data_IF_368437790371
#
_entry.id   IF_368437790371
#
_cell.length_a   1.000
_cell.length_b   1.000
_cell.length_c   1.000
_cell.angle_alpha   90.00
_cell.angle_beta   90.00
_cell.angle_gamma   90.00
#
_symmetry.space_group_name_H-M   'P 1'
#
loop_
_entity.id
_entity.type
_entity.pdbx_description
1 polymer ?
#
# COMPACT_ATOMS: atom_id res chain seq x y z
N UNK A 1 12.57 -18.13 -14.22
CA UNK A 1 13.29 -17.35 -14.32
C UNK A 1 12.88 -16.01 -13.50
N UNK A 2 13.01 -15.89 -11.67
CA UNK A 2 12.77 -15.03 -10.70
C UNK A 2 13.33 -13.33 -11.54
N UNK A 3 12.50 -12.63 -12.05
CA UNK A 3 13.04 -11.34 -12.33
C UNK A 3 13.34 -10.37 -11.21
N UNK A 4 14.82 -10.46 -10.69
CA UNK A 4 14.84 -9.38 -9.65
C UNK A 4 14.07 -8.43 -9.41
N UNK A 5 13.33 -8.53 -8.04
CA UNK A 5 12.87 -7.55 -7.47
C UNK A 5 14.12 -6.59 -6.81
N UNK A 6 13.64 -5.31 -7.02
CA UNK A 6 14.66 -4.24 -6.88
C UNK A 6 14.99 -4.19 -5.44
N UNK A 7 16.52 -3.95 -5.22
CA UNK A 7 16.75 -4.16 -4.04
C UNK A 7 16.65 -3.32 -2.96
N UNK A 8 15.56 -2.41 -3.10
CA UNK A 8 15.22 -1.32 -2.48
C UNK A 8 14.34 -1.86 -1.33
N UNK A 9 13.32 -3.04 -2.01
CA UNK A 9 12.10 -3.10 -1.21
C UNK A 9 12.30 -3.98 0.14
N UNK A 10 13.96 -3.71 0.51
CA UNK A 10 14.32 -4.78 1.51
C UNK A 10 14.68 -3.89 2.77
N UNK A 11 14.52 -2.11 2.51
CA UNK A 11 14.67 -1.25 3.63
C UNK A 11 13.36 -0.66 4.36
N UNK A 12 12.06 -1.17 3.54
CA UNK A 12 10.71 -0.51 3.78
C UNK A 12 10.42 -0.90 5.16
N UNK A 13 9.65 0.00 5.83
CA UNK A 13 8.80 -0.42 7.26
C UNK A 13 7.64 -1.62 6.98
N UNK A 14 7.86 -3.31 7.69
CA UNK A 14 7.14 -4.07 7.34
C UNK A 14 5.76 -3.40 7.43
N UNK A 15 5.13 -4.31 6.51
CA UNK A 15 3.68 -4.34 6.47
C UNK A 15 2.96 -5.33 7.45
N UNK A 16 1.16 -4.08 7.95
CA UNK A 16 0.53 -5.18 8.11
C UNK A 16 0.66 -6.63 7.61
N UNK A 17 -0.09 -7.90 8.65
CA UNK A 17 -0.35 -9.01 8.01
C UNK A 17 -1.56 -8.72 7.02
N UNK A 18 -2.46 -7.71 7.19
CA UNK A 18 -3.81 -7.37 6.39
C UNK A 18 -3.92 -6.48 4.68
N UNK A 19 -2.55 -6.47 4.72
CA UNK A 19 -1.80 -5.60 3.13
C UNK A 19 -0.46 -6.69 2.73
N UNK A 20 -0.04 -7.56 3.45
CA UNK A 20 1.11 -8.19 3.05
C UNK A 20 0.96 -8.92 1.57
N UNK A 21 -0.59 -9.58 1.11
CA UNK A 21 -0.69 -10.35 -0.05
C UNK A 21 -0.88 -8.73 -0.96
N UNK A 22 -0.77 -7.78 -0.99
CA UNK A 22 -0.94 -6.77 -1.62
C UNK A 22 0.68 -6.01 -1.94
N UNK A 23 1.57 -6.36 -1.29
CA UNK A 23 3.14 -5.84 -1.07
C UNK A 23 3.56 -7.29 -1.57
N UNK A 24 3.41 -8.15 -1.58
CA UNK A 24 3.90 -9.71 -2.31
C UNK A 24 3.81 -9.37 -3.83
N UNK A 25 2.59 -8.93 -4.32
CA UNK A 25 2.21 -8.93 -5.76
C UNK A 25 3.04 -7.43 -6.81
N UNK A 26 2.49 -6.36 -5.88
CA UNK A 26 2.67 -5.23 -6.44
C UNK A 26 3.98 -4.34 -6.26
N UNK A 27 5.03 -5.21 -4.84
CA UNK A 27 5.88 -4.37 -4.25
C UNK A 27 5.19 -3.34 -3.53
N UNK A 28 5.70 -3.11 -2.37
CA UNK A 28 5.56 -1.48 -1.41
C UNK A 28 5.35 -0.16 -2.43
N UNK A 29 5.85 -0.22 -3.04
CA UNK A 29 5.63 1.27 -3.98
C UNK A 29 4.44 1.43 -4.50
N UNK A 30 3.73 0.16 -5.35
CA UNK A 30 2.98 0.22 -5.99
C UNK A 30 1.69 -0.40 -5.40
N UNK A 31 2.33 -0.56 -4.27
CA UNK A 31 1.21 -0.82 -3.19
C UNK A 31 0.58 0.64 -2.29
N UNK A 32 1.37 1.11 -1.88
CA UNK A 32 1.32 2.78 -1.69
C UNK A 32 0.30 3.32 -2.43
N UNK A 33 0.88 3.23 -3.70
CA UNK A 33 -0.02 4.02 -4.93
C UNK A 33 -1.22 3.56 -5.36
N UNK A 34 -1.15 2.38 -4.91
CA UNK A 34 -2.60 1.28 -5.25
C UNK A 34 -3.65 2.08 -3.49
N UNK A 35 -3.12 1.95 -2.36
CA UNK A 35 -3.95 2.40 -1.25
C UNK A 35 -4.38 4.01 -1.74
N UNK A 36 -3.39 4.77 -1.63
CA UNK A 36 -3.34 6.02 -1.45
C UNK A 36 -4.33 6.30 -2.96
N UNK A 37 -4.82 5.46 -3.97
CA UNK A 37 -5.49 5.62 -5.09
C UNK A 37 -6.87 5.12 -5.05
N UNK A 38 -7.06 3.49 -4.30
CA UNK A 38 -8.76 3.08 -3.80
C UNK A 38 -8.57 2.75 -2.35
N UNK A 39 -8.28 2.97 -1.51
CA UNK A 39 -8.33 2.86 -0.45
C UNK A 39 -9.50 3.81 0.47
N UNK A 40 -10.58 2.98 0.91
CA UNK A 40 -11.92 3.09 0.97
C UNK A 40 -12.87 3.03 0.11
N UNK A 41 -12.42 3.02 -1.09
CA UNK A 41 -13.07 2.58 -2.29
C UNK A 41 -13.51 0.82 -1.74
N UNK A 42 -14.65 0.27 -2.82
CA UNK A 42 -15.17 -0.80 -2.44
C UNK A 42 -14.68 -1.36 -4.19
N UNK A 43 -13.63 -2.57 -4.42
CA UNK A 43 -13.31 -3.20 -5.42
C UNK A 43 -14.24 -4.15 -5.50
N UNK A 44 -14.76 -4.41 -6.83
CA UNK A 44 -15.65 -4.80 -6.98
C UNK A 44 -14.88 -5.34 -8.68
N UNK A 45 -14.13 -6.70 -8.60
CA UNK A 45 -13.50 -7.81 -9.80
C UNK A 45 -14.37 -7.01 -10.78
N UNK A 46 -14.69 -6.63 -11.95
CA UNK A 46 -15.33 -6.82 -13.08
C UNK A 46 -14.75 -7.96 -13.66
N UNK A 47 -15.51 -9.14 -14.31
CA UNK A 47 -15.40 -10.44 -14.58
C UNK A 47 -15.02 -10.60 -16.07
N UNK A 48 -14.79 -9.32 -16.86
CA UNK A 48 -14.02 -8.95 -17.96
C UNK A 48 -13.88 -7.82 -17.95
N UNK A 49 -12.39 -7.39 -17.46
CA UNK A 49 -11.50 -6.04 -17.07
C UNK A 49 -10.85 -5.99 -19.05
N UNK A 50 -11.53 -5.42 -20.02
CA UNK A 50 -10.97 -5.18 -21.39
C UNK A 50 -9.68 -3.94 -20.67
N UNK A 51 -8.99 -4.16 -20.08
CA UNK A 51 -7.44 -3.23 -20.18
C UNK A 51 -8.34 -1.84 -19.70
N UNK A 52 -9.45 -1.12 -18.76
CA UNK A 52 -9.76 -0.42 -18.96
C UNK A 52 -10.14 -0.12 -17.17
N UNK A 53 -9.73 -0.91 -16.42
CA UNK A 53 -9.67 -1.74 -14.92
C UNK A 53 -8.79 0.13 -14.50
N UNK A 54 -8.88 0.82 -13.37
CA UNK A 54 -8.00 1.69 -13.20
C UNK A 54 -7.00 1.05 -11.95
N UNK A 55 -7.19 -0.02 -11.86
CA UNK A 55 -6.09 -0.90 -10.96
C UNK A 55 -5.16 -1.50 -12.45
N UNK A 56 -5.47 -1.53 -13.35
CA UNK A 56 -4.62 -2.49 -14.30
C UNK A 56 -4.08 -1.18 -14.93
N UNK A 57 -4.56 -0.06 -15.19
CA UNK A 57 -3.99 1.01 -15.70
C UNK A 57 -2.48 1.80 -14.50
N UNK A 58 -2.79 1.42 -13.58
CA UNK A 58 -2.00 1.42 -12.26
C UNK A 58 -0.66 0.76 -12.30
N UNK A 59 -0.80 -0.43 -11.99
CA UNK A 59 -0.32 -1.44 -12.10
C UNK A 59 0.28 -2.65 -13.18
N UNK A 60 -0.39 -2.66 -14.58
CA UNK A 60 -0.19 -3.38 -15.45
C UNK A 60 -0.82 -4.80 -15.34
N UNK A 61 -2.06 -4.93 -16.42
CA UNK A 61 -2.99 -6.35 -16.40
C UNK A 61 -2.47 -7.46 -15.36
N UNK A 62 -1.21 -7.96 -15.35
CA UNK A 62 -0.62 -9.26 -15.22
C UNK A 62 -0.34 -8.93 -13.31
N UNK A 63 -0.29 -7.60 -12.79
CA UNK A 63 -0.45 -7.37 -11.55
C UNK A 63 -1.76 -7.40 -11.09
N UNK A 64 -2.69 -6.55 -11.72
CA UNK A 64 -3.89 -6.46 -11.21
C UNK A 64 -4.59 -7.66 -11.16
N UNK A 65 -4.17 -9.09 -12.35
CA UNK A 65 -4.89 -10.41 -12.15
C UNK A 65 -4.40 -10.76 -11.00
N UNK A 66 -3.14 -10.89 -10.68
CA UNK A 66 -2.69 -11.19 -9.61
C UNK A 66 -3.40 -11.08 -8.12
N UNK A 67 -3.63 -9.48 -8.32
CA UNK A 67 -4.32 -8.66 -6.99
C UNK A 67 -5.77 -9.60 -7.08
N UNK A 68 -6.48 -9.70 -7.99
CA UNK A 68 -7.87 -10.15 -8.01
C UNK A 68 -7.64 -11.59 -7.72
N UNK A 69 -6.78 -12.26 -7.78
CA UNK A 69 -6.20 -13.74 -7.69
C UNK A 69 -6.20 -14.12 -5.99
N UNK A 70 -5.38 -12.76 -4.99
CA UNK A 70 -5.73 -12.91 -3.81
C UNK A 70 -6.77 -13.69 -3.20
N UNK A 71 -6.11 -14.39 -2.41
CA UNK A 71 -6.89 -15.33 -1.49
C UNK A 71 -7.26 -14.31 0.33
N UNK A 72 -9.35 -14.07 0.21
CA UNK A 72 -9.83 -13.80 1.17
C UNK A 72 -9.53 -11.72 0.51
N UNK A 73 -9.41 -11.44 -0.79
CA UNK A 73 -9.54 -9.86 -1.10
C UNK A 73 -10.78 -9.41 -0.44
N UNK A 74 -10.98 -8.53 0.47
CA UNK A 74 -11.52 -7.91 1.38
C UNK A 74 -12.40 -7.03 0.05
N UNK A 75 -13.74 -6.47 -0.02
CA UNK A 75 -14.43 -5.96 -0.61
C UNK A 75 -13.87 -4.39 -0.59
N UNK A 76 -13.38 -3.95 0.52
CA UNK A 76 -13.01 -2.43 0.92
C UNK A 76 -11.64 -2.79 0.56
N UNK A 77 -11.18 -2.09 -0.20
CA UNK A 77 -9.69 -1.67 -0.18
C UNK A 77 -9.09 -1.07 1.56
N UNK A 78 -8.48 -1.67 2.05
CA UNK A 78 -7.67 -0.97 3.87
C UNK A 78 -6.94 0.06 2.91
N UNK A 79 -6.59 1.00 3.53
CA UNK A 79 -6.39 2.15 3.49
C UNK A 79 -4.65 1.97 4.11
N UNK A 80 -4.80 1.52 5.42
CA UNK A 80 -3.49 1.02 6.15
C UNK A 80 -2.55 2.54 6.38
N UNK A 81 -3.33 3.74 6.76
CA UNK A 81 -2.92 5.10 6.68
C UNK A 81 -1.59 5.13 7.61
N UNK A 82 -1.06 4.47 8.90
CA UNK A 82 0.15 4.51 9.68
C UNK A 82 0.90 3.43 9.12
N UNK A 83 0.78 2.74 8.05
CA UNK A 83 1.89 1.94 7.27
C UNK A 83 2.37 2.38 6.50
N UNK A 84 1.43 3.58 5.66
CA UNK A 84 1.43 4.31 3.90
C UNK A 84 2.73 5.57 4.62
N UNK A 85 2.03 6.44 5.98
CA UNK A 85 2.96 7.13 6.48
C UNK A 85 4.06 6.67 6.55
N UNK A 86 4.51 5.85 7.38
CA UNK A 86 5.95 5.31 7.59
C UNK A 86 6.73 4.73 6.27
N UNK A 87 6.26 4.56 5.29
CA UNK A 87 6.39 4.21 3.79
C UNK A 87 6.95 5.73 3.46
N UNK A 88 6.46 6.40 3.01
CA UNK A 88 6.68 7.52 3.15
C UNK A 88 7.47 8.81 3.86
N UNK A 89 7.35 8.33 4.97
CA UNK A 89 8.56 8.94 6.29
C UNK A 89 10.08 8.16 5.61
N UNK A 90 9.92 7.49 5.14
CA UNK A 90 11.25 6.45 4.79
C UNK A 90 11.72 6.76 3.39
N UNK A 91 10.75 7.09 2.77
CA UNK A 91 11.37 7.95 1.24
C UNK A 91 11.46 9.60 1.30
N UNK A 92 11.89 9.35 2.54
CA UNK A 92 12.52 11.54 2.76
C UNK A 92 11.08 12.21 3.30
N UNK A 93 10.11 11.96 2.84
CA UNK A 93 8.88 12.86 2.82
C UNK A 93 8.69 13.63 4.83
N UNK A 94 8.38 14.63 4.41
CA UNK A 94 8.13 15.96 5.92
C UNK A 94 7.18 15.34 6.56
N UNK A 95 6.75 15.40 7.85
CA UNK A 95 5.30 15.19 8.16
C UNK A 95 4.06 16.15 7.08
N UNK A 96 4.47 17.28 7.09
CA UNK A 96 3.37 17.99 6.51
C UNK A 96 3.54 17.59 5.04
N UNK A 97 4.26 17.21 3.71
CA UNK A 97 4.03 16.55 2.95
C UNK A 97 2.92 15.08 3.09
N UNK A 98 2.90 14.26 4.20
CA UNK A 98 2.60 13.18 4.41
C UNK A 98 0.94 13.49 4.50
N UNK A 99 1.07 14.67 5.77
CA UNK A 99 -0.50 15.09 6.25
C UNK A 99 -1.56 15.50 4.79
N UNK A 100 -0.49 16.61 4.06
CA UNK A 100 -1.31 16.51 2.80
C UNK A 100 -1.87 15.07 1.80
N UNK A 101 -0.82 14.16 1.93
CA UNK A 101 -0.89 13.27 0.96
C UNK A 101 -2.24 12.29 1.37
N UNK A 102 -2.36 12.34 2.41
CA UNK A 102 -3.21 11.64 3.84
C UNK A 102 -4.44 12.06 3.81
N UNK A 103 -4.87 13.09 3.66
CA UNK A 103 -5.62 14.11 4.54
C UNK A 103 -6.04 13.98 5.73
N UNK A 104 -5.07 14.23 6.29
CA UNK A 104 -5.35 13.98 7.68
C UNK A 104 -4.39 14.93 8.25
N UNK A 105 -4.20 15.79 9.73
CA UNK A 105 -3.22 16.22 10.47
C UNK A 105 -1.83 15.76 10.40
N UNK A 106 -0.87 16.84 10.87
CA UNK A 106 0.31 16.81 11.23
C UNK A 106 0.46 15.76 12.81
N UNK A 107 -0.19 15.97 13.40
CA UNK A 107 -0.58 15.35 15.03
C UNK A 107 -0.97 14.01 14.46
N UNK A 108 -1.62 13.16 13.64
CA UNK A 108 -2.39 12.19 13.44
C UNK A 108 -0.90 11.66 12.95
N UNK A 109 -0.54 12.12 11.81
CA UNK A 109 0.72 11.54 11.07
C UNK A 109 1.96 11.40 12.29
N UNK A 110 1.79 12.10 13.65
CA UNK A 110 3.26 11.73 13.88
C UNK A 110 2.72 10.90 15.37
N UNK A 111 1.18 10.14 15.73
CA UNK A 111 0.59 9.58 16.54
C UNK A 111 1.16 8.30 15.62
N UNK A 112 0.63 8.26 14.21
CA UNK A 112 0.61 7.00 13.38
C UNK A 112 2.29 6.61 13.64
N UNK A 113 3.23 7.07 13.16
CA UNK A 113 4.67 7.42 13.12
C UNK A 113 5.41 6.57 14.82
N UNK A 114 4.45 7.36 15.47
CA UNK A 114 4.95 6.69 16.72
C UNK A 114 4.35 5.39 17.29
N UNK A 115 3.15 5.38 17.18
CA UNK A 115 2.74 4.12 17.50
C UNK A 115 3.55 2.93 16.45
N UNK A 116 3.40 3.22 15.40
CA UNK A 116 4.72 2.09 14.93
C UNK A 116 5.73 2.37 15.19
N UNK A 117 6.56 3.05 15.90
CA UNK A 117 8.10 3.13 16.52
C UNK A 117 7.74 1.69 17.44
N UNK A 118 6.96 2.18 18.23
CA UNK A 118 6.45 1.31 19.84
C UNK A 118 6.55 0.03 19.31
N UNK A 119 5.70 -0.45 18.07
CA UNK A 119 5.31 -1.91 17.81
C UNK A 119 6.72 -2.57 17.11
N UNK A 120 7.36 -1.89 16.61
CA UNK A 120 8.74 -2.05 15.85
C UNK A 120 9.97 -2.64 17.69
N UNK A 121 9.63 -1.41 18.21
CA UNK A 121 10.74 -1.93 19.49
C UNK A 121 9.99 -2.79 20.49
N UNK A 122 9.25 -3.71 20.16
CA UNK A 122 8.35 -4.36 20.84
C UNK A 122 8.59 -6.01 20.53
N UNK A 123 9.60 -5.98 19.23
CA UNK A 123 9.47 -7.43 18.63
C UNK A 123 10.86 -7.40 18.75
#
# INVERSE_FOLDING_TARGET
MVTGMPEKEQDFPPPPAHIEGFVDVLGVEDTVRFLLRFGGAEMTPSSDPKGRGALEALVGYEKARAVFALPGLQKRVPLAKPWVAAVLRHQGKSVAEIARTLHVTDSSVRAYLNTRRRSAART
#
